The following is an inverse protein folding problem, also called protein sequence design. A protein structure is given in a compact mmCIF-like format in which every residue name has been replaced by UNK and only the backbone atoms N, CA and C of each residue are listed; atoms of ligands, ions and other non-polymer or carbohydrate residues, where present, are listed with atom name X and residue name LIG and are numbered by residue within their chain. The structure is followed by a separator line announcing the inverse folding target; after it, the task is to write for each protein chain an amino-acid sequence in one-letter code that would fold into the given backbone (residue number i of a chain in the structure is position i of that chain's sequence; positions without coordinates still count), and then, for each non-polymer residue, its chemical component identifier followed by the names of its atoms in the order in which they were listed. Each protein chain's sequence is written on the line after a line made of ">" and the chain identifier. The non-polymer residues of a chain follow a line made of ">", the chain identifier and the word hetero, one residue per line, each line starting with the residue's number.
data_IF_039009444267
#
_entry.id   IF_039009444267
#
_cell.length_a   1.000
_cell.length_b   1.000
_cell.length_c   1.000
_cell.angle_alpha   90.00
_cell.angle_beta   90.00
_cell.angle_gamma   90.00
#
_symmetry.space_group_name_H-M   'P 1'
#
loop_
_entity.id
_entity.type
_entity.pdbx_description
1 polymer ?
#
# COMPACT_ATOMS: atom_id res chain seq x y z
N UNK A 1 15.06 3.62 7.67
CA UNK A 1 15.47 2.71 7.52
C UNK A 1 15.13 1.26 7.80
N UNK A 2 13.43 1.10 9.08
CA UNK A 2 13.56 -0.29 9.31
C UNK A 2 12.31 -0.38 8.27
N UNK A 3 11.70 0.14 7.04
CA UNK A 3 11.12 -0.01 6.37
C UNK A 3 11.77 -1.03 5.03
N UNK A 4 12.53 -0.76 4.63
CA UNK A 4 13.69 -0.82 3.62
C UNK A 4 14.01 -2.40 4.05
N UNK A 5 14.41 -2.46 4.71
CA UNK A 5 14.57 -4.28 5.01
C UNK A 5 13.69 -5.14 4.90
N UNK A 6 12.35 -4.54 5.80
CA UNK A 6 11.09 -5.39 5.97
C UNK A 6 10.34 -5.63 4.11
N UNK A 7 10.74 -4.51 3.48
CA UNK A 7 10.18 -4.63 2.28
C UNK A 7 10.69 -5.78 1.19
N UNK A 8 12.19 -4.91 1.01
CA UNK A 8 13.02 -6.28 0.58
C UNK A 8 12.70 -7.75 0.88
N UNK A 9 12.63 -8.20 2.08
CA UNK A 9 12.53 -9.48 2.39
C UNK A 9 10.76 -9.87 2.31
N UNK A 10 9.86 -8.80 2.27
CA UNK A 10 8.69 -9.14 1.71
C UNK A 10 8.63 -9.77 0.20
N UNK A 11 8.94 -8.26 -0.86
CA UNK A 11 8.86 -7.96 -2.29
C UNK A 11 9.80 -9.74 -2.44
N UNK A 12 10.84 -9.89 -2.10
CA UNK A 12 11.56 -11.28 -2.25
C UNK A 12 10.49 -12.52 -2.12
N UNK A 13 9.97 -12.20 -1.22
CA UNK A 13 8.52 -13.61 -0.54
C UNK A 13 7.69 -13.84 -1.66
N UNK A 14 7.16 -12.34 -1.97
CA UNK A 14 5.96 -12.55 -2.65
C UNK A 14 6.08 -12.88 -4.24
N UNK A 15 7.03 -12.47 -4.18
CA UNK A 15 8.04 -12.42 -6.09
C UNK A 15 8.16 -13.34 -6.22
N UNK A 16 9.44 -14.13 -5.55
CA UNK A 16 10.55 -15.18 -5.60
C UNK A 16 10.14 -16.69 -5.13
N UNK A 17 9.56 -16.60 -4.50
CA UNK A 17 9.36 -17.77 -3.76
C UNK A 17 7.48 -18.55 -4.03
N UNK A 18 6.49 -17.08 -3.86
CA UNK A 18 5.51 -17.69 -4.12
C UNK A 18 4.94 -17.32 -5.71
N UNK A 19 5.84 -17.12 -6.39
CA UNK A 19 5.44 -16.63 -7.98
C UNK A 19 5.10 -15.70 -8.44
N UNK A 20 4.44 -14.99 -7.54
CA UNK A 20 3.38 -14.13 -7.22
C UNK A 20 3.80 -12.88 -8.36
N UNK A 21 3.10 -11.53 -9.12
CA UNK A 21 3.10 -11.07 -10.11
C UNK A 21 3.68 -9.44 -9.78
N UNK A 22 4.14 -9.45 -8.66
CA UNK A 22 4.46 -7.78 -7.71
C UNK A 22 5.62 -7.63 -8.25
N UNK A 23 5.62 -6.37 -8.41
CA UNK A 23 6.37 -5.48 -9.02
C UNK A 23 7.30 -4.53 -7.73
N UNK A 24 6.63 -3.91 -6.95
CA UNK A 24 7.23 -3.83 -5.72
C UNK A 24 6.50 -3.74 -4.37
N UNK A 25 6.91 -3.59 -3.08
CA UNK A 25 6.38 -3.57 -2.48
C UNK A 25 6.99 -1.87 -1.38
N UNK A 26 6.37 -1.52 -0.60
CA UNK A 26 6.61 -0.38 0.33
C UNK A 26 5.94 -0.65 1.88
N UNK A 27 6.18 -0.36 2.77
CA UNK A 27 5.69 -0.40 4.22
C UNK A 27 6.01 1.55 4.56
N UNK A 28 5.24 2.19 4.60
CA UNK A 28 4.71 3.42 4.37
C UNK A 28 5.83 4.03 5.85
N UNK A 29 6.63 5.66 5.11
CA UNK A 29 6.77 6.00 6.68
C UNK A 29 5.85 6.95 7.46
N UNK A 30 4.78 6.52 6.73
CA UNK A 30 3.68 7.41 7.73
C UNK A 30 2.70 6.97 8.57
N UNK A 31 2.73 5.50 7.90
CA UNK A 31 2.47 4.20 8.65
C UNK A 31 3.52 3.66 9.89
N UNK A 32 4.44 4.48 10.12
CA UNK A 32 5.16 4.33 11.22
C UNK A 32 6.47 2.84 10.98
N UNK A 33 6.48 2.77 9.63
CA UNK A 33 7.30 1.41 8.50
C UNK A 33 6.58 0.27 9.06
N UNK A 34 5.06 0.15 9.21
CA UNK A 34 4.99 -1.21 9.99
C UNK A 34 3.37 -1.77 9.61
N UNK A 35 2.63 -0.31 10.10
CA UNK A 35 1.11 -0.15 10.03
C UNK A 35 0.43 -0.58 8.63
N UNK A 36 0.84 0.65 7.61
CA UNK A 36 0.81 0.46 6.55
C UNK A 36 1.53 -0.33 5.44
N UNK A 37 1.13 -0.71 4.54
CA UNK A 37 1.31 -1.70 3.37
C UNK A 37 1.05 -1.49 2.00
N UNK A 38 2.20 -0.58 1.02
CA UNK A 38 1.53 -0.90 -0.62
C UNK A 38 2.32 -1.97 -1.17
N UNK A 39 1.40 -2.54 -1.81
CA UNK A 39 2.02 -3.52 -2.75
C UNK A 39 1.51 -2.95 -4.26
N UNK A 40 2.87 -3.02 -5.40
CA UNK A 40 2.35 -2.91 -6.52
C UNK A 40 2.41 -4.50 -7.34
N UNK A 41 1.36 -4.39 -8.18
CA UNK A 41 1.33 -5.69 -9.19
C UNK A 41 1.33 -5.68 -10.48
N UNK A 42 1.51 -6.56 -11.52
CA UNK A 42 0.70 -6.35 -13.17
C UNK A 42 -0.07 -7.36 -12.61
N UNK A 43 -1.82 -7.11 -12.34
CA UNK A 43 -2.97 -7.91 -12.42
C UNK A 43 -3.28 -8.76 -13.72
N UNK A 44 -3.30 -10.02 -13.34
CA UNK A 44 -4.18 -10.74 -14.66
C UNK A 44 -5.17 -10.89 -14.28
N UNK A 45 -5.98 -11.62 -13.29
CA UNK A 45 -7.17 -11.57 -12.60
C UNK A 45 -7.83 -11.15 -10.94
N UNK A 46 -8.74 -10.96 -10.89
CA UNK A 46 -9.50 -9.82 -9.61
C UNK A 46 -8.50 -10.60 -8.67
N UNK A 47 -8.92 -11.94 -8.70
CA UNK A 47 -8.87 -12.83 -7.38
C UNK A 47 -6.94 -12.86 -6.58
N UNK A 48 -6.23 -12.53 -7.72
CA UNK A 48 -4.88 -12.25 -7.24
C UNK A 48 -4.55 -11.36 -6.12
N UNK A 49 -5.71 -9.94 -5.90
CA UNK A 49 -5.23 -9.02 -5.23
C UNK A 49 -5.14 -9.45 -3.83
N UNK A 50 -6.26 -10.78 -3.22
CA UNK A 50 -6.15 -11.10 -2.43
C UNK A 50 -5.21 -12.45 -1.94
N UNK A 51 -4.57 -13.60 -3.00
CA UNK A 51 -3.60 -13.86 -3.18
C UNK A 51 -2.46 -13.30 -2.56
N UNK A 52 -2.58 -12.32 -2.92
CA UNK A 52 -1.18 -10.97 -2.68
C UNK A 52 -0.82 -10.79 -1.12
N UNK A 53 -2.29 -10.39 -0.82
CA UNK A 53 -2.49 -9.91 0.61
C UNK A 53 -2.38 -11.24 1.18
N UNK A 54 -2.74 -12.36 1.31
CA UNK A 54 -2.87 -13.43 2.09
C UNK A 54 -0.91 -13.61 2.36
N UNK A 55 -0.86 -13.70 0.92
CA UNK A 55 1.02 -13.78 0.97
C UNK A 55 1.67 -13.20 1.80
N UNK A 56 0.98 -11.76 2.11
CA UNK A 56 2.04 -10.91 2.59
C UNK A 56 1.66 -10.97 4.23
N UNK A 57 0.58 -11.11 4.51
CA UNK A 57 0.17 -11.35 6.00
C UNK A 57 0.43 -13.06 6.71
N UNK A 58 1.00 -13.91 5.95
CA UNK A 58 1.65 -15.34 6.14
C UNK A 58 2.88 -14.84 6.72
N UNK A 59 3.64 -14.68 6.09
CA UNK A 59 5.45 -13.83 6.62
C UNK A 59 4.75 -12.71 7.18
N UNK A 60 4.52 -11.23 7.20
CA UNK A 60 4.60 -10.67 8.17
C UNK A 60 3.38 -10.39 9.09
N UNK A 61 2.68 -11.52 9.87
CA UNK A 61 1.58 -11.60 11.03
C UNK A 61 1.13 -10.45 11.70
N UNK A 62 2.31 -9.29 11.59
CA UNK A 62 2.07 -8.15 13.00
C UNK A 62 2.22 -7.10 11.75
N UNK A 63 2.77 -6.67 11.06
CA UNK A 63 2.54 -5.67 9.95
C UNK A 63 1.45 -5.57 8.70
N UNK A 64 1.56 -4.56 8.59
CA UNK A 64 0.14 -4.79 7.05
C UNK A 64 -1.02 -4.36 7.56
N UNK A 65 -1.25 -3.93 9.04
CA UNK A 65 -2.62 -3.66 9.60
C UNK A 65 -4.04 -2.87 8.49
N UNK A 66 -3.28 -2.31 7.45
CA UNK A 66 -3.94 -1.71 6.33
C UNK A 66 -3.16 -1.85 5.24
N UNK A 67 -3.28 -2.80 4.09
CA UNK A 67 -2.68 -3.03 2.77
C UNK A 67 -3.51 -2.47 1.63
N UNK A 68 -2.63 -1.85 0.94
CA UNK A 68 -3.12 -1.40 -0.55
C UNK A 68 -2.60 -1.91 -1.23
N UNK A 69 -3.45 -2.70 -2.94
CA UNK A 69 -2.98 -3.21 -3.60
C UNK A 69 -3.31 -1.92 -4.85
N UNK A 70 -1.95 -1.94 -5.70
CA UNK A 70 -1.99 -1.32 -6.68
C UNK A 70 -1.69 -1.25 -7.71
N UNK A 71 -1.67 -0.75 -9.21
CA UNK A 71 -1.16 -1.27 -10.38
C UNK A 71 -0.27 -1.02 -10.99
N UNK A 72 0.83 -1.72 -11.52
CA UNK A 72 2.53 -1.94 -11.69
C UNK A 72 3.05 -0.06 -12.28
N UNK A 73 2.21 0.71 -12.72
CA UNK A 73 2.24 2.08 -13.05
C UNK A 73 1.96 3.35 -11.53
N UNK A 74 1.72 2.40 -10.42
CA UNK A 74 1.70 3.41 -9.74
C UNK A 74 3.24 3.00 -8.34
N UNK A 75 3.57 3.86 -8.30
CA UNK A 75 4.85 4.60 -7.66
C UNK A 75 4.57 4.39 -6.19
N UNK A 76 4.90 3.01 -5.30
CA UNK A 76 3.95 2.54 -4.07
C UNK A 76 5.09 3.87 -2.98
N UNK A 77 6.22 4.49 -3.29
CA UNK A 77 6.82 5.63 -2.32
C UNK A 77 5.94 7.08 -2.35
N UNK A 78 5.25 7.30 -3.44
CA UNK A 78 4.50 8.36 -3.93
C UNK A 78 2.90 8.52 -3.33
N UNK A 79 2.75 9.01 -2.01
CA UNK A 79 1.62 8.81 -1.36
C UNK A 79 0.57 9.37 -2.42
N UNK A 80 0.44 10.26 -3.51
CA UNK A 80 -0.06 11.13 -3.96
C UNK A 80 -0.84 10.33 -5.17
N UNK A 81 0.20 9.53 -5.58
CA UNK A 81 -0.25 8.38 -6.45
C UNK A 81 -1.32 7.49 -6.32
N UNK A 82 -0.67 6.65 -4.46
CA UNK A 82 -1.13 5.67 -4.11
C UNK A 82 -2.47 6.18 -3.52
N UNK A 83 -2.89 7.21 -2.98
CA UNK A 83 -4.57 8.03 -2.62
C UNK A 83 -5.39 8.27 -3.81
N UNK A 84 -4.27 8.88 -5.50
CA UNK A 84 -5.41 9.06 -6.50
C UNK A 84 -5.73 7.36 -6.75
N UNK A 85 -5.36 6.37 -6.46
CA UNK A 85 -5.45 4.92 -7.46
C UNK A 85 -6.52 4.97 -6.38
N UNK A 86 -6.40 4.69 -5.14
CA UNK A 86 -7.54 4.26 -4.39
C UNK A 86 -8.53 5.59 -4.65
N UNK A 87 -8.66 6.62 -4.59
CA UNK A 87 -9.73 7.32 -5.30
C UNK A 87 -10.43 6.66 -6.35
N UNK A 88 -10.13 6.77 -7.88
CA UNK A 88 -10.06 6.41 -8.78
C UNK A 88 -10.32 4.88 -9.30
N UNK A 89 -9.94 3.65 -8.48
CA UNK A 89 -9.52 2.40 -8.99
C UNK A 89 -10.17 1.44 -7.55
N UNK A 90 -11.11 1.99 -7.11
CA UNK A 90 -11.51 1.82 -5.73
C UNK A 90 -13.23 1.74 -5.43
N UNK A 91 -13.50 0.91 -5.07
CA UNK A 91 -15.46 1.00 -4.77
C UNK A 91 -15.27 0.60 -3.04
N UNK A 92 -14.98 1.17 -2.33
CA UNK A 92 -15.15 0.96 -0.91
C UNK A 92 -15.74 -0.38 -0.79
N UNK A 93 -17.00 -0.15 -0.39
CA UNK A 93 -17.69 -1.67 -0.20
C UNK A 93 -17.08 -2.69 -1.13
N UNK A 94 -17.14 -2.93 -1.90
CA UNK A 94 -16.86 -3.85 -3.36
C UNK A 94 -15.33 -4.64 -3.10
N UNK A 95 -14.60 -3.32 -2.87
CA UNK A 95 -12.85 -3.52 -3.28
C UNK A 95 -11.93 -3.70 -1.97
N UNK A 96 -12.80 -3.59 -0.83
CA UNK A 96 -11.93 -3.74 0.43
C UNK A 96 -12.68 -4.92 1.29
N UNK A 97 -11.64 -6.06 1.84
CA UNK A 97 -12.19 -6.96 2.82
C UNK A 97 -11.04 -6.68 4.07
N UNK A 98 -11.97 -7.32 5.26
CA UNK A 98 -11.42 -6.98 6.57
C UNK A 98 -11.57 -8.18 7.27
N UNK A 99 -10.28 -8.97 8.10
CA UNK A 99 -10.15 -10.13 8.82
C UNK A 99 -10.04 -9.30 10.23
N UNK A 100 -10.88 -10.08 10.91
CA UNK A 100 -10.42 -9.93 12.04
C UNK A 100 -10.00 -11.35 13.21
N UNK A 101 -9.30 -10.89 13.90
CA UNK A 101 -8.91 -12.50 15.04
C UNK A 101 -7.71 -12.32 14.62
N UNK A 102 -7.15 -11.35 14.22
CA UNK A 102 -5.63 -11.65 13.54
C UNK A 102 -4.43 -10.98 14.80
N UNK A 103 -3.25 -11.33 15.32
CA UNK A 103 -2.50 -10.59 15.81
C UNK A 103 -1.80 -9.31 15.52
N UNK A 104 -2.26 -8.36 16.20
CA UNK A 104 -1.58 -7.14 15.77
C UNK A 104 -0.02 -7.07 16.47
N UNK A 105 0.20 -5.63 15.90
CA UNK A 105 1.43 -5.32 16.23
C UNK A 105 1.25 -4.56 17.53
N UNK A 106 2.76 -5.31 18.79
CA UNK A 106 2.81 -5.19 20.03
C UNK A 106 2.80 -3.81 20.86
N UNK A 107 2.81 -3.11 19.85
CA UNK A 107 2.72 -1.73 20.41
C UNK A 107 1.60 -0.69 19.31
N UNK A 108 0.74 -1.21 18.98
CA UNK A 108 -0.34 -0.79 18.14
C UNK A 108 -1.15 -0.35 19.39
N UNK A 109 -1.13 1.35 19.63
CA UNK A 109 -2.35 1.50 20.85
C UNK A 109 -4.02 1.28 20.74
N UNK A 110 -4.66 0.90 19.33
CA UNK A 110 -5.64 1.07 19.26
C UNK A 110 -6.45 0.05 19.43
N UNK A 111 -5.68 -0.76 19.85
CA UNK A 111 -5.86 -2.45 20.73
C UNK A 111 -6.83 -2.63 22.21
N UNK A 112 -6.13 -1.73 22.74
CA UNK A 112 -7.04 -1.43 23.88
C UNK A 112 -6.99 0.01 24.58
N UNK A 113 -7.65 0.55 25.39
CA UNK A 113 -7.81 1.81 26.15
C UNK A 113 -6.13 1.66 26.77
N UNK A 114 -5.71 3.02 27.20
CA UNK A 114 -4.31 3.56 27.74
C UNK A 114 -4.34 2.61 29.16
N UNK A 115 -5.25 2.40 29.79
CA UNK A 115 -5.54 2.28 31.46
C UNK A 115 -5.46 0.28 31.11
N UNK A 116 -5.34 -0.39 30.17
CA UNK A 116 -5.21 -1.37 29.58
C UNK A 116 -3.70 -1.97 29.35
N UNK A 117 -3.29 -2.82 30.57
CA UNK A 117 -1.12 -3.20 30.50
C UNK A 117 -1.11 -3.68 29.41
N UNK A 118 -0.10 -3.43 28.71
CA UNK A 118 0.42 -4.17 27.80
C UNK A 118 0.52 -5.27 27.27
N UNK A 119 0.60 -6.23 28.57
CA UNK A 119 0.50 -8.11 28.28
C UNK A 119 -0.63 -8.25 28.94
N UNK A 120 -2.05 -7.51 29.10
CA UNK A 120 -3.46 -7.65 28.87
C UNK A 120 -4.04 -8.75 27.87
N UNK A 121 -4.34 -9.62 27.68
CA UNK A 121 -4.88 -10.42 26.95
C UNK A 121 -5.71 -9.98 26.05
N UNK A 122 -6.66 -9.32 26.02
CA UNK A 122 -7.58 -7.78 25.61
C UNK A 122 -6.80 -7.46 24.26
N UNK A 123 -5.11 -7.04 24.34
CA UNK A 123 -4.83 -6.05 23.03
C UNK A 123 -4.27 -7.64 22.37
N UNK A 124 -4.74 -8.84 22.48
CA UNK A 124 -4.03 -9.65 21.37
C UNK A 124 -5.04 -10.03 20.08
N UNK A 125 -6.11 -9.30 20.25
CA UNK A 125 -6.74 -9.86 19.11
C UNK A 125 -7.33 -8.29 18.16
N UNK A 126 -6.39 -8.01 17.27
CA UNK A 126 -6.59 -7.22 15.87
C UNK A 126 -7.32 -7.50 14.76
N UNK A 127 -7.29 -6.30 13.68
CA UNK A 127 -7.76 -6.50 12.09
C UNK A 127 -6.92 -6.53 11.73
N UNK A 128 -7.13 -6.47 10.07
CA UNK A 128 -6.38 -6.54 8.95
C UNK A 128 -7.25 -5.87 7.72
N UNK A 129 -7.41 -4.79 6.99
CA UNK A 129 -7.64 -4.30 5.57
C UNK A 129 -7.22 -4.44 4.38
N UNK A 130 -7.50 -4.98 3.67
CA UNK A 130 -7.02 -5.01 2.40
C UNK A 130 -7.49 -4.18 1.74
N UNK A 131 -7.43 -3.22 0.63
CA UNK A 131 -8.02 -2.47 -0.07
C UNK A 131 -7.17 -2.80 -1.40
N UNK A 132 -8.09 -3.44 -2.66
CA UNK A 132 -8.06 -3.55 -3.96
C UNK A 132 -8.28 -2.22 -4.33
N UNK A 133 -7.06 -1.49 -5.31
CA UNK A 133 -7.20 -0.06 -5.51
C UNK A 133 -6.26 -0.32 -7.39
N UNK A 134 -6.81 -1.30 -7.54
CA UNK A 134 -6.41 -1.74 -9.17
C UNK A 134 -7.28 -1.72 -10.13
N UNK A 135 -6.60 -1.03 -11.19
CA UNK A 135 -8.11 -0.97 -12.17
C UNK A 135 -9.11 -2.22 -12.47
N UNK A 136 -10.10 -2.07 -12.28
CA UNK A 136 -11.45 -3.48 -12.80
C UNK A 136 -11.35 -3.78 -13.91
N UNK A 137 -11.53 -2.86 -15.06
CA UNK A 137 -11.26 -2.74 -16.33
C UNK A 137 -10.75 -2.05 -17.08
N UNK A 138 -10.26 -1.53 -18.50
CA UNK A 138 -9.35 -0.63 -19.41
C UNK A 138 -10.31 0.65 -18.73
N UNK A 139 -9.42 1.29 -18.46
CA UNK A 139 -9.49 2.68 -17.99
C UNK A 139 -9.24 3.92 -18.93
N UNK A 140 -9.68 5.00 -18.91
CA UNK A 140 -9.38 6.12 -19.87
C UNK A 140 -7.80 6.21 -19.40
N UNK A 141 -6.70 6.83 -20.81
CA UNK A 141 -5.88 7.29 -19.85
C UNK A 141 -5.62 8.36 -19.15
N UNK A 142 -4.85 7.78 -18.43
CA UNK A 142 -4.64 9.02 -17.24
C UNK A 142 -4.13 10.44 -17.73
N UNK A 143 -4.86 11.52 -17.51
CA UNK A 143 -4.63 12.76 -18.01
C UNK A 143 -3.23 13.67 -17.25
N UNK A 144 -2.15 12.56 -18.54
CA UNK A 144 -0.41 13.55 -18.14
C UNK A 144 -0.51 14.59 -18.87
N UNK A 145 0.42 15.36 -18.79
CA UNK A 145 0.26 16.64 -19.74
C UNK A 145 1.83 15.92 -20.19
N UNK A 146 2.10 16.10 -21.66
CA UNK A 146 2.89 15.39 -22.47
C UNK A 146 4.55 16.10 -21.89
N UNK A 147 5.50 15.52 -21.79
CA UNK A 147 6.56 15.81 -21.39
C UNK A 147 7.30 17.16 -21.63
N UNK A 148 7.15 17.07 -23.20
CA UNK A 148 7.60 18.28 -23.74
C UNK A 148 6.87 19.92 -23.30
N UNK A 149 5.72 19.66 -22.71
CA UNK A 149 4.97 20.99 -21.91
C UNK A 149 5.41 21.53 -21.11
N UNK A 150 5.78 20.16 -20.26
CA UNK A 150 6.46 20.08 -18.90
C UNK A 150 7.88 20.55 -18.83
N UNK A 151 8.63 20.00 -19.47
CA UNK A 151 9.98 21.20 -19.69
C UNK A 151 10.21 22.24 -20.26
N UNK A 152 9.13 22.90 -20.95
CA UNK A 152 9.22 24.09 -21.80
C UNK A 152 8.54 24.75 -20.41
N UNK A 153 7.86 24.54 -19.76
CA UNK A 153 7.38 25.50 -18.32
C UNK A 153 8.30 25.13 -17.52
N UNK A 154 8.93 24.47 -17.27
CA UNK A 154 10.31 24.35 -16.26
C UNK A 154 11.04 25.17 -16.93
N UNK A 155 11.63 25.27 -17.71
CA UNK A 155 12.41 26.19 -18.42
C UNK A 155 12.46 27.51 -18.37
N UNK A 156 10.97 27.69 -18.23
CA UNK A 156 10.67 29.39 -18.16
C UNK A 156 9.95 29.65 -17.12
N UNK A 157 10.31 28.72 -15.85
CA UNK A 157 9.73 29.20 -14.58
C UNK A 157 9.76 29.91 -13.82
N UNK A 158 11.06 30.85 -13.82
CA UNK A 158 11.78 31.65 -13.01
C UNK A 158 11.23 32.84 -14.13
N UNK A 159 10.94 32.83 -15.50
CA UNK A 159 10.48 33.91 -16.12
C UNK A 159 8.77 34.60 -15.90
N UNK A 160 8.17 33.16 -15.26
CA UNK A 160 7.06 33.31 -14.57
C UNK A 160 6.84 34.17 -13.54
N UNK A 161 8.00 34.29 -12.79
CA UNK A 161 8.18 34.85 -11.42
C UNK A 161 7.91 33.89 -10.04
N UNK A 162 8.20 32.68 -10.82
CA UNK A 162 8.35 31.47 -10.28
C UNK A 162 9.41 31.19 -9.04
N UNK A 163 9.76 31.18 -7.79
CA UNK A 163 11.15 30.75 -7.58
C UNK A 163 10.31 29.23 -7.17
N UNK A 164 12.00 28.10 -7.07
CA UNK A 164 11.86 27.18 -7.02
C UNK A 164 11.67 26.17 -5.81
#
# INVERSE_FOLDING_TARGET
>A
MRSLSRSAGLFHHLKQVLGLPVCDVHFTESGGASGMLVISMKKEYPEQVKEVAWGAWSLMNKEGKFTIVVDDDIDVRNPFQVEWAMSFHAQPARDTFTVSGVVPSGVDPSTAPADIPQHDPRRRAGSKMLIDATRKHPYPPAARVPPEYILAAQKKWKEYGFSK
#
